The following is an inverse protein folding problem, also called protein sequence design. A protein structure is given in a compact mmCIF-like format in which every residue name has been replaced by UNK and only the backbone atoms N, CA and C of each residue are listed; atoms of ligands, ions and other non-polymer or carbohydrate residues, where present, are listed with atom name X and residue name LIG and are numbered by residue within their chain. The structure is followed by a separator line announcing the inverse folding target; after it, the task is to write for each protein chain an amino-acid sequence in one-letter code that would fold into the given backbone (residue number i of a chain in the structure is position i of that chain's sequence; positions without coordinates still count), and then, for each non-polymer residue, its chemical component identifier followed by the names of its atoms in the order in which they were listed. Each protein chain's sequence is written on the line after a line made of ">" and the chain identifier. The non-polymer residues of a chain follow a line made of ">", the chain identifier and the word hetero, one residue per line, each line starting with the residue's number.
data_IF_115373841241
#
_entry.id   IF_115373841241
#
_cell.length_a   1.000
_cell.length_b   1.000
_cell.length_c   1.000
_cell.angle_alpha   90.00
_cell.angle_beta   90.00
_cell.angle_gamma   90.00
#
_symmetry.space_group_name_H-M   'P 1'
#
loop_
_entity.id
_entity.type
_entity.pdbx_description
1 polymer ?
#
# COMPACT_ATOMS: atom_id res chain seq x y z
N UNK A 1 14.33 -7.12 -3.55
CA UNK A 1 13.26 -5.67 -3.76
C UNK A 1 11.98 -6.09 -4.41
N UNK A 2 12.02 -5.95 -5.62
CA UNK A 2 10.89 -6.47 -6.62
C UNK A 2 10.19 -7.87 -5.85
N UNK A 3 11.08 -8.64 -6.46
CA UNK A 3 9.92 -10.18 -5.82
C UNK A 3 9.78 -10.13 -4.74
N UNK A 4 10.69 -9.58 -3.33
CA UNK A 4 9.67 -9.82 -2.09
C UNK A 4 8.40 -8.59 -2.11
N UNK A 5 8.49 -7.92 -2.91
CA UNK A 5 7.52 -7.00 -2.67
C UNK A 5 5.83 -7.79 -3.53
N UNK A 6 6.77 -8.71 -4.44
CA UNK A 6 5.67 -9.13 -4.90
C UNK A 6 5.05 -10.33 -3.95
N UNK A 7 6.08 -10.90 -3.43
CA UNK A 7 5.70 -12.02 -2.84
C UNK A 7 4.76 -11.93 -1.51
N UNK A 8 5.46 -10.53 -0.71
CA UNK A 8 4.50 -9.86 0.23
C UNK A 8 2.84 -9.42 -0.62
N UNK A 9 3.44 -8.87 -1.71
CA UNK A 9 1.49 -8.36 -2.10
C UNK A 9 0.46 -9.84 -2.44
N UNK A 10 1.09 -11.14 -3.06
CA UNK A 10 0.66 -12.11 -3.01
C UNK A 10 0.43 -13.03 -1.47
N UNK A 11 1.07 -13.24 -0.68
CA UNK A 11 0.71 -13.52 0.86
C UNK A 11 -0.60 -12.33 1.25
N UNK A 12 -0.60 -11.14 0.96
CA UNK A 12 -1.66 -10.60 1.16
C UNK A 12 -2.99 -10.79 0.44
N UNK A 13 -2.84 -11.22 -0.73
CA UNK A 13 -3.98 -11.75 -2.09
C UNK A 13 -4.49 -13.23 -1.47
N UNK A 14 -3.77 -14.29 -0.90
CA UNK A 14 -3.45 -15.87 -0.21
C UNK A 14 -4.61 -15.68 1.02
N UNK A 15 -4.62 -14.21 1.71
CA UNK A 15 -4.43 -14.07 3.32
C UNK A 15 -3.30 -15.17 4.14
N UNK A 16 -2.67 -15.11 3.53
CA UNK A 16 -1.49 -15.89 4.11
C UNK A 16 -0.63 -15.09 5.33
N UNK A 17 -1.10 -14.97 6.61
CA UNK A 17 -0.51 -14.73 7.55
C UNK A 17 1.09 -14.80 8.29
N UNK A 18 1.29 -16.14 8.01
CA UNK A 18 2.35 -16.39 8.50
C UNK A 18 3.48 -15.80 7.12
N UNK A 19 2.85 -16.05 5.54
CA UNK A 19 4.02 -15.87 4.35
C UNK A 19 4.13 -14.25 4.03
N UNK A 20 3.07 -13.27 4.73
CA UNK A 20 3.02 -12.26 4.60
C UNK A 20 4.03 -11.18 5.98
N UNK A 21 3.98 -11.89 7.01
CA UNK A 21 5.29 -11.43 8.13
C UNK A 21 6.26 -12.01 7.49
N UNK A 22 6.73 -13.01 7.17
CA UNK A 22 7.95 -13.77 6.99
C UNK A 22 8.48 -12.68 5.78
N UNK A 23 7.71 -12.19 4.76
CA UNK A 23 8.36 -11.24 3.50
C UNK A 23 8.35 -9.99 4.14
N UNK A 24 7.19 -9.28 5.22
CA UNK A 24 7.79 -8.41 6.37
C UNK A 24 9.23 -8.15 6.39
N UNK A 25 9.85 -9.32 7.05
CA UNK A 25 10.41 -9.45 7.99
C UNK A 25 11.82 -9.65 6.44
N UNK A 26 11.55 -10.32 5.61
CA UNK A 26 12.64 -10.27 4.49
C UNK A 26 12.79 -8.76 3.49
N UNK A 27 11.59 -8.13 4.05
CA UNK A 27 11.87 -6.68 3.10
C UNK A 27 12.67 -5.60 4.48
N UNK A 28 12.70 -5.34 5.34
CA UNK A 28 13.39 -5.11 6.18
C UNK A 28 13.62 -5.95 7.53
N UNK A 29 14.78 -6.52 7.59
CA UNK A 29 14.82 -7.35 8.95
C UNK A 29 14.97 -6.46 9.79
N UNK A 30 14.51 -6.89 11.32
CA UNK A 30 14.38 -6.21 12.63
C UNK A 30 13.48 -4.95 12.42
N UNK A 31 12.66 -4.87 11.28
CA UNK A 31 12.17 -3.38 11.50
C UNK A 31 10.98 -2.97 12.73
N UNK A 32 10.79 -4.22 13.18
CA UNK A 32 9.91 -4.26 14.71
C UNK A 32 8.30 -3.78 14.27
N UNK A 33 7.45 -4.04 15.21
CA UNK A 33 5.87 -3.62 15.25
C UNK A 33 5.78 -1.91 14.21
N UNK A 34 6.24 -1.20 14.64
CA UNK A 34 6.63 0.47 14.07
C UNK A 34 6.86 -0.32 12.46
N UNK A 35 8.08 -0.50 12.19
CA UNK A 35 8.65 -0.56 11.05
C UNK A 35 7.45 -1.22 9.97
N UNK A 36 7.02 -2.24 10.53
CA UNK A 36 5.82 -3.73 9.80
C UNK A 36 4.63 -2.61 9.49
N UNK A 37 4.37 -1.27 10.48
CA UNK A 37 3.30 -1.02 9.79
C UNK A 37 3.76 0.05 9.33
N UNK A 38 4.77 0.68 8.90
CA UNK A 38 5.60 1.29 7.60
C UNK A 38 5.07 0.86 6.38
N UNK A 39 5.77 -0.06 6.87
CA UNK A 39 5.88 -1.36 5.18
C UNK A 39 4.74 -1.73 4.59
N UNK A 40 3.57 -2.04 5.61
CA UNK A 40 2.15 -2.17 5.36
C UNK A 40 1.97 -1.09 4.91
N UNK A 41 1.35 0.44 4.94
CA UNK A 41 1.43 1.45 4.60
C UNK A 41 2.19 1.51 3.56
N UNK A 42 3.33 1.47 3.08
CA UNK A 42 3.61 1.61 1.45
C UNK A 42 3.42 0.49 0.74
N UNK A 43 2.83 -0.51 1.09
CA UNK A 43 2.85 -1.62 0.31
C UNK A 43 0.94 -1.48 -0.14
N UNK A 44 0.13 -0.91 0.91
CA UNK A 44 -1.11 -0.22 0.24
C UNK A 44 -1.15 0.99 -0.97
N UNK A 45 -0.05 2.07 -0.59
CA UNK A 45 -0.03 2.68 -1.69
C UNK A 45 0.54 2.25 -3.08
N UNK A 46 1.41 0.99 -2.96
CA UNK A 46 2.17 0.59 -4.06
C UNK A 46 0.64 -0.52 -4.58
N UNK A 47 -0.18 -1.11 -3.82
CA UNK A 47 -1.28 -1.88 -4.21
C UNK A 47 -2.52 -0.71 -5.20
N UNK A 48 -2.29 0.27 -4.97
CA UNK A 48 -3.59 1.66 -5.10
C UNK A 48 -2.74 2.12 -6.43
N UNK A 49 -1.31 2.09 -6.39
CA UNK A 49 -0.74 2.25 -8.05
C UNK A 49 -1.08 0.72 -8.94
N UNK A 50 -0.75 -0.20 -8.38
CA UNK A 50 -1.14 -1.21 -9.08
C UNK A 50 -2.37 -1.31 -10.00
N UNK A 51 -3.18 -0.94 -8.90
CA UNK A 51 -4.85 -0.93 -9.74
C UNK A 51 -4.75 0.52 -10.80
N UNK A 52 -4.27 1.69 -10.38
CA UNK A 52 -4.04 3.09 -11.41
C UNK A 52 -3.81 2.38 -12.68
N UNK A 53 -2.49 1.39 -12.79
CA UNK A 53 -1.75 0.84 -13.43
C UNK A 53 -2.43 0.02 -14.39
N UNK A 54 -2.93 -0.85 -13.60
CA UNK A 54 -4.02 -1.97 -14.29
C UNK A 54 -4.97 -1.70 -15.01
N UNK A 55 -5.74 -0.59 -14.66
CA UNK A 55 -7.54 -0.30 -14.89
C UNK A 55 -7.25 1.04 -15.92
N UNK A 56 -7.04 0.70 -17.50
CA UNK A 56 -6.72 2.23 -17.68
C UNK A 56 -8.43 3.09 -17.92
N UNK A 57 -9.57 2.96 -17.26
CA UNK A 57 -10.71 3.48 -17.66
C UNK A 57 -11.16 4.06 -16.08
N UNK A 58 -10.23 3.75 -14.88
CA UNK A 58 -10.90 4.59 -13.60
C UNK A 58 -10.60 6.04 -14.01
N UNK A 59 -11.85 6.70 -13.48
CA UNK A 59 -12.05 8.35 -13.25
C UNK A 59 -10.99 8.74 -12.05
N UNK A 60 -9.48 8.50 -12.29
CA UNK A 60 -8.24 9.20 -11.69
C UNK A 60 -8.35 9.90 -11.93
N UNK A 61 -8.02 11.22 -11.30
CA UNK A 61 -7.31 12.64 -11.60
C UNK A 61 -5.99 12.26 -12.08
N UNK A 62 -5.24 12.82 -13.09
CA UNK A 62 -4.12 12.95 -13.77
C UNK A 62 -3.03 13.06 -12.45
N UNK A 63 -3.50 14.04 -11.71
CA UNK A 63 -2.50 14.12 -10.35
C UNK A 63 -2.56 12.68 -9.57
N UNK A 64 -2.51 11.49 -9.99
CA UNK A 64 -2.29 10.14 -9.24
C UNK A 64 -1.51 8.98 -10.43
N UNK A 65 -1.54 9.68 -11.51
CA UNK A 65 -1.44 8.61 -12.64
C UNK A 65 0.52 8.73 -12.31
N UNK A 66 0.52 10.13 -12.45
CA UNK A 66 1.88 10.37 -12.39
C UNK A 66 2.53 10.02 -11.85
N UNK A 67 2.16 9.55 -10.29
CA UNK A 67 3.24 9.21 -9.11
C UNK A 67 2.97 7.59 -9.45
N UNK A 68 2.12 6.98 -9.61
CA UNK A 68 2.02 5.47 -9.81
C UNK A 68 3.37 5.11 -11.23
N UNK A 69 3.33 5.71 -12.11
CA UNK A 69 4.24 5.89 -13.32
C UNK A 69 6.06 6.11 -12.89
N UNK A 70 5.84 6.53 -11.50
CA UNK A 70 7.33 7.00 -11.05
C UNK A 70 7.78 5.31 -10.35
N UNK A 71 9.25 4.71 -10.60
CA UNK A 71 9.57 3.78 -9.72
C UNK A 71 10.09 4.96 -8.66
N UNK A 72 9.74 4.19 -7.18
CA UNK A 72 10.36 4.97 -5.85
C UNK A 72 10.65 3.61 -5.01
N UNK A 73 11.82 3.04 -4.87
CA UNK A 73 12.22 1.40 -4.42
C UNK A 73 12.42 1.85 -2.61
N UNK A 74 12.25 3.17 -2.07
CA UNK A 74 11.74 2.79 -0.87
C UNK A 74 10.57 2.91 -0.26
N UNK A 75 9.45 3.77 -1.11
CA UNK A 75 8.17 3.14 -0.72
C UNK A 75 8.12 1.99 -1.41
N UNK A 76 8.64 0.92 -1.83
CA UNK A 76 8.02 -0.41 -2.83
C UNK A 76 6.61 -0.21 -3.79
N UNK A 77 7.22 1.00 -4.43
CA UNK A 77 6.43 1.32 -5.86
C UNK A 77 7.11 0.83 -6.98
N UNK A 78 7.17 0.19 -8.27
CA UNK A 78 7.99 -0.06 -8.98
C UNK A 78 7.71 0.22 -10.46
N UNK A 79 6.62 0.95 -10.78
CA UNK A 79 6.33 1.65 -12.00
C UNK A 79 5.77 0.22 -12.83
N UNK A 80 5.26 0.67 -13.85
CA UNK A 80 4.40 -0.05 -14.79
C UNK A 80 4.99 -1.66 -15.08
N UNK A 81 6.05 -1.83 -15.47
CA UNK A 81 6.76 -3.13 -15.39
C UNK A 81 6.37 -3.92 -14.38
N UNK A 82 6.15 -3.45 -13.02
CA UNK A 82 6.11 -4.26 -12.05
C UNK A 82 4.78 -4.52 -12.31
N UNK A 83 3.80 -3.69 -12.60
CA UNK A 83 2.46 -3.98 -12.87
C UNK A 83 1.87 -5.27 -13.38
N UNK A 84 2.72 -5.48 -14.86
CA UNK A 84 2.64 -7.05 -15.69
C UNK A 84 2.61 -7.71 -14.60
N UNK A 85 3.13 -8.19 -13.84
CA UNK A 85 3.25 -9.34 -12.82
C UNK A 85 1.99 -9.90 -12.22
N UNK A 86 1.22 -8.71 -11.97
CA UNK A 86 -0.48 -9.17 -11.40
C UNK A 86 -1.43 -8.85 -12.47
N UNK A 87 -2.44 -9.81 -12.46
CA UNK A 87 -3.73 -9.63 -13.61
C UNK A 87 -4.65 -8.73 -13.10
N UNK A 88 -5.34 -7.77 -13.50
CA UNK A 88 -6.52 -7.04 -13.43
C UNK A 88 -7.00 -7.42 -12.33
N UNK A 89 -7.15 -8.40 -12.52
CA UNK A 89 -8.82 -8.98 -11.00
C UNK A 89 -7.50 -9.20 -9.91
N UNK A 90 -6.55 -9.68 -9.87
CA UNK A 90 -5.43 -10.03 -8.78
C UNK A 90 -5.36 -8.63 -8.25
N UNK A 91 -4.96 -7.48 -8.98
CA UNK A 91 -4.66 -5.88 -8.57
C UNK A 91 -6.03 -5.35 -7.76
N UNK A 92 -7.08 -5.38 -8.76
CA UNK A 92 -8.54 -5.41 -7.87
C UNK A 92 -8.46 -5.90 -6.36
N UNK A 93 -8.39 -7.33 -6.90
CA UNK A 93 -8.33 -7.73 -5.09
C UNK A 93 -7.53 -7.55 -3.98
N UNK A 94 -6.04 -6.94 -4.25
CA UNK A 94 -5.15 -6.25 -3.80
C UNK A 94 -5.90 -5.22 -3.14
N UNK A 95 -6.34 -4.68 -3.70
CA UNK A 95 -6.98 -3.03 -3.59
C UNK A 95 -7.70 -3.02 -3.00
N UNK A 96 -8.97 -3.53 -2.98
CA UNK A 96 -10.17 -3.96 -1.64
C UNK A 96 -9.89 -4.51 -0.58
N UNK A 97 -8.73 -5.07 -0.26
CA UNK A 97 -7.80 -5.30 0.92
C UNK A 97 -7.23 -4.19 1.78
N UNK A 98 -6.90 -4.15 1.08
CA UNK A 98 -6.06 -2.57 1.49
C UNK A 98 -6.58 -1.30 1.70
N UNK A 99 -7.94 -0.70 1.01
CA UNK A 99 -8.70 0.22 0.84
C UNK A 99 -9.28 0.63 2.02
N UNK A 100 -9.40 -0.49 3.46
CA UNK A 100 -10.11 0.20 4.74
C UNK A 100 -8.76 0.83 5.19
N UNK A 101 -8.04 0.20 5.33
CA UNK A 101 -6.50 0.88 6.12
C UNK A 101 -6.27 1.72 4.83
N UNK A 102 -5.85 2.30 3.54
CA UNK A 102 -6.05 3.44 3.36
C UNK A 102 -6.97 4.87 3.69
N UNK A 103 -8.08 4.27 3.73
CA UNK A 103 -9.09 5.23 3.99
C UNK A 103 -9.17 6.10 5.28
N UNK A 104 -8.29 4.76 6.13
CA UNK A 104 -8.00 5.21 7.79
C UNK A 104 -6.97 6.17 7.49
N UNK A 105 -6.46 6.19 6.56
CA UNK A 105 -5.02 7.16 6.80
C UNK A 105 -4.96 8.55 6.31
N UNK A 106 -6.74 8.44 5.66
CA UNK A 106 -7.04 9.93 5.08
C UNK A 106 -7.35 10.38 6.31
N UNK A 107 -7.42 12.38 5.64
CA UNK A 107 -8.18 13.54 6.49
C UNK A 107 -9.45 13.72 5.84
N UNK A 108 -10.39 14.22 6.91
CA UNK A 108 -11.72 14.90 5.97
C UNK A 108 -11.37 16.01 5.23
N UNK A 109 -10.15 16.79 5.68
CA UNK A 109 -9.64 18.27 5.12
C UNK A 109 -7.90 17.88 4.39
N UNK A 110 -7.90 18.82 3.33
CA UNK A 110 -6.49 18.82 3.06
C UNK A 110 -5.69 19.13 4.31
N UNK A 111 -4.64 18.70 4.07
CA UNK A 111 -3.34 18.71 5.50
C UNK A 111 -2.01 19.34 4.78
N UNK A 112 -1.81 20.40 5.05
CA UNK A 112 -0.24 20.82 4.47
C UNK A 112 0.40 20.73 5.72
N UNK A 113 1.96 20.37 5.69
CA UNK A 113 3.01 20.48 6.80
C UNK A 113 4.02 20.56 6.04
N UNK A 114 4.63 22.03 6.30
CA UNK A 114 6.09 22.35 5.62
C UNK A 114 7.20 21.47 5.81
N UNK A 115 7.55 20.95 4.80
CA UNK A 115 8.71 20.32 5.07
C UNK A 115 8.67 19.29 4.65
N UNK A 116 7.44 18.35 4.73
CA UNK A 116 7.26 17.22 4.21
C UNK A 116 6.61 16.97 2.52
N UNK A 117 5.65 17.82 2.43
CA UNK A 117 4.70 18.44 1.44
C UNK A 117 5.13 19.29 0.60
N UNK A 118 5.12 19.04 -1.00
CA UNK A 118 4.84 20.01 -2.15
C UNK A 118 3.47 20.81 -2.17
N UNK A 119 2.28 20.10 -1.80
CA UNK A 119 1.22 20.92 -1.70
C UNK A 119 0.18 19.95 -0.48
N UNK A 120 -0.73 20.57 -0.65
CA UNK A 120 -1.74 20.13 0.88
C UNK A 120 -2.47 18.74 0.37
N UNK A 121 -2.54 18.15 0.70
CA UNK A 121 -3.05 16.47 0.94
C UNK A 121 -3.94 15.50 1.95
N UNK A 122 -4.81 14.82 1.45
CA UNK A 122 -5.68 14.24 2.86
C UNK A 122 -4.86 13.51 3.46
N UNK A 123 -4.01 13.15 3.81
CA UNK A 123 -3.40 12.65 4.13
C UNK A 123 -2.65 13.03 5.87
N UNK A 124 -3.17 11.85 7.16
CA UNK A 124 -2.19 12.40 8.08
C UNK A 124 -0.76 12.26 8.07
N UNK A 125 0.39 12.93 7.99
CA UNK A 125 1.56 13.38 8.05
C UNK A 125 2.81 12.90 9.32
N UNK A 126 2.23 13.44 10.84
CA UNK A 126 2.63 13.56 11.95
C UNK A 126 1.95 12.23 13.02
N UNK A 127 0.93 11.86 12.67
CA UNK A 127 0.81 10.75 13.27
C UNK A 127 -0.46 9.36 12.79
N UNK A 128 -0.01 8.63 13.11
CA UNK A 128 -0.65 7.56 12.57
C UNK A 128 -2.21 7.38 13.33
N UNK A 129 -3.44 7.26 12.99
CA UNK A 129 -4.58 6.67 13.25
C UNK A 129 -4.30 5.19 14.24
N UNK A 130 -4.98 5.52 15.16
CA UNK A 130 -5.52 3.75 16.20
C UNK A 130 -6.11 2.96 15.19
N UNK A 131 -5.20 1.94 14.91
CA UNK A 131 -6.19 0.79 14.28
C UNK A 131 -5.78 0.37 13.03
N UNK A 132 -4.51 1.09 12.47
CA UNK A 132 -3.77 1.32 10.92
C UNK A 132 -2.49 0.01 11.27
N UNK A 133 -2.06 0.18 12.51
CA UNK A 133 -0.83 -1.57 12.99
C UNK A 133 -1.55 -2.60 12.00
N UNK A 134 -0.23 -3.24 11.47
CA UNK A 134 -0.06 -4.35 10.62
C UNK A 134 -0.77 -5.20 10.98
N UNK A 135 -1.10 -5.97 12.43
CA UNK A 135 -1.61 -6.64 13.17
C UNK A 135 -3.13 -6.46 12.97
N UNK A 136 -3.87 -5.30 13.24
CA UNK A 136 -5.01 -4.62 12.67
C UNK A 136 -5.80 -5.09 10.83
N UNK A 137 -4.39 -4.64 10.31
CA UNK A 137 -4.49 -4.93 9.23
C UNK A 137 -4.70 -6.35 8.30
N UNK A 138 -3.90 -7.40 9.76
CA UNK A 138 -4.26 -8.94 9.53
C UNK A 138 -5.37 -9.08 9.63
N UNK A 139 -5.97 -8.69 11.01
CA UNK A 139 -6.84 -9.50 11.27
C UNK A 139 -8.05 -8.80 10.50
N UNK A 140 -7.92 -7.83 9.97
CA UNK A 140 -9.40 -7.47 9.03
C UNK A 140 -9.24 -8.40 7.80
N UNK A 141 -8.55 -9.66 7.47
CA UNK A 141 -8.71 -10.60 6.58
C UNK A 141 -9.18 -11.53 6.45
N UNK A 142 -10.00 -11.66 8.44
CA UNK A 142 -10.52 -12.91 8.76
C UNK A 142 -12.37 -12.05 8.80
N UNK A 143 -12.39 -10.98 8.63
CA UNK A 143 -13.78 -10.71 8.95
C UNK A 143 -14.24 -10.58 7.37
N UNK A 144 -13.27 -10.52 6.09
CA UNK A 144 -13.93 -10.15 4.85
C UNK A 144 -14.19 -11.47 3.88
N UNK A 145 -15.35 -11.84 4.48
CA UNK A 145 -16.57 -13.20 3.80
C UNK A 145 -16.20 -12.94 2.01
#
# INVERSE_FOLDING_TARGET
>A
MQDLTESTLRAVLDRDVTAYRASLEALQPGAGPSGETVLTIYLSKAANHLRILNTPNVEVTEDARGPASRSHPISLSWGPEFADRLSVEEARTLWSRFEQLDAQLQADEELFEPGFQAKPMYYYFNELPAGVETEAFIASWANAG
#
